data_IF_157970335695
#
_entry.id   IF_157970335695
#
_cell.length_a   1.000
_cell.length_b   1.000
_cell.length_c   1.000
_cell.angle_alpha   90.00
_cell.angle_beta   90.00
_cell.angle_gamma   90.00
#
_symmetry.space_group_name_H-M   'P 1'
#
loop_
_entity.id
_entity.type
_entity.pdbx_description
1 polymer ?
#
# COMPACT_ATOMS: atom_id res chain seq x y z
N UNK A 1 -3.74 111.19 36.52
CA UNK A 1 -2.68 111.26 37.42
C UNK A 1 -2.59 109.76 38.05
N UNK A 2 -2.11 109.14 37.56
CA UNK A 2 -0.43 109.18 37.50
C UNK A 2 -0.58 107.35 37.13
N UNK A 3 0.17 107.28 35.64
CA UNK A 3 1.44 107.28 35.75
C UNK A 3 2.06 106.20 35.24
N UNK A 4 2.68 105.31 34.04
CA UNK A 4 2.80 104.05 33.92
C UNK A 4 4.88 104.91 34.58
N UNK A 5 5.56 103.25 34.48
CA UNK A 5 7.22 103.26 33.91
C UNK A 5 7.16 102.18 33.08
N UNK A 6 7.74 102.92 31.67
CA UNK A 6 8.20 102.15 30.51
C UNK A 6 9.47 101.66 31.03
N UNK A 7 10.31 100.61 30.53
CA UNK A 7 11.16 100.43 30.16
C UNK A 7 12.49 100.15 28.90
N UNK A 8 13.19 100.42 28.88
CA UNK A 8 14.13 100.90 27.80
C UNK A 8 14.70 100.30 26.79
N UNK A 9 15.69 100.95 25.90
CA UNK A 9 15.42 100.71 24.38
C UNK A 9 16.50 99.96 23.85
N UNK A 10 16.69 99.17 22.58
CA UNK A 10 17.11 99.27 21.44
C UNK A 10 19.02 98.90 21.24
N UNK A 11 19.18 98.38 20.60
CA UNK A 11 20.10 97.78 19.32
C UNK A 11 20.44 96.45 18.82
N UNK A 12 20.10 96.46 17.19
CA UNK A 12 20.91 97.42 16.23
C UNK A 12 22.52 96.40 15.59
N UNK A 13 21.52 96.16 14.33
CA UNK A 13 22.66 95.06 13.64
C UNK A 13 22.29 94.98 12.32
N UNK A 14 22.62 95.03 10.83
CA UNK A 14 22.58 95.10 9.17
C UNK A 14 23.15 93.88 9.02
N UNK A 15 23.19 93.77 7.51
CA UNK A 15 23.12 92.43 6.97
C UNK A 15 24.03 91.98 6.33
N UNK A 16 23.84 90.50 6.12
CA UNK A 16 25.14 89.21 5.25
C UNK A 16 24.73 88.95 4.33
N UNK A 17 25.09 89.06 3.30
CA UNK A 17 24.93 88.19 2.06
C UNK A 17 25.52 86.91 0.89
N UNK A 18 24.79 86.16 1.22
CA UNK A 18 24.88 84.47 0.20
C UNK A 18 25.83 83.83 0.17
N UNK A 19 26.28 82.37 -0.58
CA UNK A 19 25.04 81.67 -1.43
C UNK A 19 25.01 80.39 -0.93
N UNK A 20 23.88 79.34 -1.68
CA UNK A 20 24.47 78.59 -2.37
C UNK A 20 22.59 77.24 -2.36
N UNK A 21 22.40 77.53 -3.51
CA UNK A 21 20.85 75.93 -3.71
C UNK A 21 21.21 74.76 -3.28
N UNK A 22 20.62 73.95 -2.28
CA UNK A 22 21.22 72.28 -2.99
C UNK A 22 19.33 71.90 -2.66
N UNK A 23 18.81 71.05 -3.59
CA UNK A 23 17.56 70.29 -3.42
C UNK A 23 17.25 69.43 -3.12
N UNK A 24 16.83 69.21 -1.63
CA UNK A 24 16.15 67.94 -1.30
C UNK A 24 14.95 67.38 -0.79
N UNK A 25 14.61 66.66 -1.71
CA UNK A 25 14.19 65.41 -1.82
C UNK A 25 12.43 65.35 -0.94
N UNK A 26 11.28 65.07 -1.65
CA UNK A 26 10.49 64.77 -0.35
C UNK A 26 10.49 63.39 0.43
N UNK A 27 9.59 62.79 1.73
CA UNK A 27 9.78 61.99 2.24
C UNK A 27 9.38 60.52 1.60
N UNK A 28 10.06 59.51 1.98
CA UNK A 28 9.40 58.16 1.21
C UNK A 28 8.61 57.50 2.57
N UNK A 29 6.74 57.03 1.91
CA UNK A 29 6.36 56.29 3.54
C UNK A 29 7.05 55.28 4.01
N UNK A 30 6.35 55.14 4.51
CA UNK A 30 7.24 53.76 5.92
C UNK A 30 6.65 52.61 5.29
N UNK A 31 7.31 51.52 4.69
CA UNK A 31 7.19 50.41 4.51
C UNK A 31 6.61 49.71 5.02
N UNK A 32 5.32 49.21 5.80
CA UNK A 32 5.73 47.90 6.72
C UNK A 32 5.55 46.72 5.41
N UNK A 33 6.66 45.74 5.48
CA UNK A 33 7.12 44.72 5.21
C UNK A 33 6.70 43.06 5.48
N UNK A 34 6.10 43.24 7.05
CA UNK A 34 6.79 42.05 8.19
C UNK A 34 5.66 40.76 7.85
N UNK A 35 4.41 41.29 7.98
CA UNK A 35 3.42 40.81 8.08
C UNK A 35 2.46 39.76 6.63
N UNK A 36 2.81 40.25 5.71
CA UNK A 36 2.93 39.58 4.20
C UNK A 36 3.70 38.49 3.94
N UNK A 37 5.10 38.82 4.43
CA UNK A 37 6.34 37.80 4.17
C UNK A 37 6.05 36.63 4.80
N UNK A 38 5.48 36.89 6.02
CA UNK A 38 5.30 36.05 7.17
C UNK A 38 4.14 35.16 7.14
N UNK A 39 3.44 35.60 6.53
CA UNK A 39 1.96 34.95 5.84
C UNK A 39 2.07 33.91 4.77
N UNK A 40 2.58 34.32 4.21
CA UNK A 40 3.34 33.43 2.46
C UNK A 40 4.42 32.33 3.16
N UNK A 41 5.35 32.78 4.21
CA UNK A 41 6.37 31.62 4.95
C UNK A 41 5.16 29.80 5.10
N UNK A 42 4.36 30.96 6.10
CA UNK A 42 3.93 30.03 6.88
C UNK A 42 2.77 29.14 5.96
N UNK A 43 1.99 29.75 4.43
CA UNK A 43 1.50 29.08 3.93
C UNK A 43 2.36 28.10 3.00
N UNK A 44 3.98 28.00 2.72
CA UNK A 44 4.21 27.53 1.75
C UNK A 44 5.03 26.44 2.98
N UNK A 45 4.83 26.57 4.26
CA UNK A 45 5.48 25.67 4.93
C UNK A 45 4.18 24.37 5.48
N UNK A 46 3.31 25.12 5.63
CA UNK A 46 1.65 24.32 5.44
C UNK A 46 1.66 23.52 4.76
N UNK A 47 1.77 23.72 3.28
CA UNK A 47 1.45 22.97 2.02
C UNK A 47 2.46 22.10 1.92
N UNK A 48 3.61 22.49 2.39
CA UNK A 48 5.05 21.43 2.92
C UNK A 48 4.13 20.48 3.57
N UNK A 49 3.89 20.54 4.60
CA UNK A 49 3.39 19.85 5.78
C UNK A 49 2.20 18.90 5.45
N UNK A 50 1.49 19.52 4.37
CA UNK A 50 0.07 18.22 4.16
C UNK A 50 -0.10 17.95 2.88
N UNK A 51 1.21 18.30 1.97
CA UNK A 51 1.58 17.59 0.88
C UNK A 51 1.64 16.47 0.67
N UNK A 52 1.84 15.29 2.29
CA UNK A 52 1.73 14.33 2.44
C UNK A 52 0.73 13.36 2.01
N UNK A 53 -0.63 14.08 1.77
CA UNK A 53 -1.86 13.40 1.68
C UNK A 53 -2.34 13.79 -0.11
N UNK A 54 -2.04 12.50 -0.78
CA UNK A 54 -1.71 12.56 -2.51
C UNK A 54 -3.24 13.85 -2.80
N UNK A 55 -4.63 13.68 -2.81
CA UNK A 55 -5.44 14.42 -3.19
C UNK A 55 -5.58 15.73 -2.29
N UNK A 56 -5.46 16.01 -0.88
CA UNK A 56 -5.36 17.03 -0.34
C UNK A 56 -4.23 18.30 -0.85
N UNK A 57 -3.22 17.31 -1.28
CA UNK A 57 -2.33 18.07 -1.50
C UNK A 57 -2.25 18.71 -3.06
N UNK A 58 -3.04 18.19 -4.02
CA UNK A 58 -3.30 18.64 -5.46
C UNK A 58 -4.06 19.71 -5.37
N UNK A 59 -5.40 19.41 -4.27
CA UNK A 59 -6.11 21.07 -4.33
C UNK A 59 -5.92 22.01 -3.92
N UNK A 60 -5.21 21.68 -3.20
CA UNK A 60 -3.94 22.91 -2.26
C UNK A 60 -2.87 23.73 -3.40
N UNK A 61 -2.71 22.54 -3.75
CA UNK A 61 -1.60 23.33 -4.81
C UNK A 61 -2.39 23.94 -5.96
N UNK A 62 -3.69 23.65 -6.20
CA UNK A 62 -4.48 24.57 -7.42
C UNK A 62 -5.21 25.61 -6.72
N UNK A 63 -5.02 25.89 -5.38
CA UNK A 63 -5.68 26.85 -4.45
C UNK A 63 -4.22 27.75 -4.59
N UNK A 64 -3.16 27.11 -4.46
CA UNK A 64 -1.93 27.91 -4.14
C UNK A 64 -1.79 29.11 -5.41
N UNK A 65 -1.92 28.38 -6.17
CA UNK A 65 -1.93 28.78 -7.92
C UNK A 65 -2.85 29.91 -8.31
N UNK A 66 -3.58 29.74 -7.71
CA UNK A 66 -4.84 30.85 -8.21
C UNK A 66 -4.89 31.77 -7.41
N UNK A 67 -4.30 31.82 -5.84
CA UNK A 67 -4.07 32.70 -4.90
C UNK A 67 -2.93 33.57 -5.03
N UNK A 68 -1.75 33.26 -5.80
CA UNK A 68 -0.45 34.14 -5.92
C UNK A 68 -0.80 34.62 -7.33
N UNK A 69 -1.94 34.03 -8.56
CA UNK A 69 -2.37 35.10 -9.24
C UNK A 69 -3.33 35.89 -9.01
N UNK A 70 -4.20 35.98 -8.06
CA UNK A 70 -4.95 36.85 -7.97
C UNK A 70 -3.84 37.76 -6.54
N UNK A 71 -3.00 37.58 -6.46
CA UNK A 71 -1.63 38.29 -5.46
C UNK A 71 -1.04 39.45 -6.41
N UNK A 72 -1.07 38.84 -7.65
CA UNK A 72 -0.22 39.33 -8.72
C UNK A 72 -0.47 40.71 -9.43
N UNK A 73 -2.12 40.76 -9.27
CA UNK A 73 -3.04 41.64 -9.78
C UNK A 73 -3.06 43.03 -9.33
N UNK A 74 -2.59 42.76 -7.61
CA UNK A 74 -2.44 44.08 -7.27
C UNK A 74 -1.23 45.11 -7.25
N UNK A 75 -1.49 46.68 -7.34
CA UNK A 75 -0.33 47.44 -7.62
C UNK A 75 0.47 47.35 -5.88
N UNK A 76 1.96 46.84 -6.19
CA UNK A 76 3.31 46.41 -5.85
C UNK A 76 3.52 45.16 -5.06
N UNK A 77 2.45 44.17 -5.93
CA UNK A 77 2.59 43.00 -5.36
C UNK A 77 3.37 42.11 -6.52
N UNK A 78 3.94 42.63 -7.58
CA UNK A 78 4.71 42.03 -8.67
C UNK A 78 5.94 41.33 -8.15
N UNK A 79 6.83 41.51 -6.59
CA UNK A 79 7.94 40.89 -6.55
C UNK A 79 7.37 39.96 -5.52
N UNK A 80 6.65 39.97 -4.94
CA UNK A 80 5.82 39.08 -4.14
C UNK A 80 5.21 37.55 -5.11
N UNK A 81 4.02 37.43 -5.94
CA UNK A 81 3.56 37.02 -6.53
C UNK A 81 4.69 35.86 -7.62
N UNK A 82 5.40 36.68 -7.49
CA UNK A 82 6.62 36.04 -8.46
C UNK A 82 7.29 35.10 -7.64
N UNK A 83 7.67 35.46 -6.18
CA UNK A 83 8.31 34.47 -5.51
C UNK A 83 7.11 32.90 -5.25
N UNK A 84 6.01 33.71 -4.54
CA UNK A 84 4.35 32.76 -4.38
C UNK A 84 4.72 31.69 -5.12
N UNK A 85 4.83 32.60 -7.07
CA UNK A 85 3.99 31.23 -8.33
C UNK A 85 5.60 30.41 -8.55
N UNK A 86 6.69 30.71 -8.23
CA UNK A 86 7.81 30.16 -8.36
C UNK A 86 7.81 28.75 -7.01
N UNK A 87 7.82 28.97 -5.98
CA UNK A 87 7.28 28.42 -4.76
C UNK A 87 6.57 27.13 -5.04
N UNK A 88 5.21 27.82 -5.50
CA UNK A 88 4.04 27.10 -5.68
C UNK A 88 4.41 26.19 -6.48
N UNK A 89 5.40 26.59 -7.98
CA UNK A 89 5.71 25.67 -8.90
C UNK A 89 6.40 24.85 -8.75
N UNK A 90 7.44 25.05 -7.77
CA UNK A 90 8.46 24.17 -7.21
C UNK A 90 7.58 22.67 -6.33
N UNK A 91 6.88 23.29 -5.52
CA UNK A 91 6.04 22.20 -4.28
C UNK A 91 5.01 21.45 -5.21
N UNK A 92 4.39 21.97 -6.59
CA UNK A 92 3.61 21.20 -7.23
C UNK A 92 4.37 20.19 -8.36
N UNK A 93 5.82 20.69 -8.94
CA UNK A 93 6.51 19.56 -9.26
C UNK A 93 6.68 18.31 -8.10
N UNK A 94 7.54 19.35 -7.29
CA UNK A 94 8.10 17.58 -5.97
C UNK A 94 7.15 17.04 -6.02
N UNK A 95 5.82 17.56 -5.68
CA UNK A 95 4.41 16.71 -5.46
C UNK A 95 3.99 15.94 -6.33
N UNK A 96 3.95 16.23 -7.46
CA UNK A 96 4.24 15.40 -8.92
C UNK A 96 5.10 13.88 -9.16
N UNK A 97 6.18 14.73 -8.86
CA UNK A 97 7.69 13.73 -8.83
C UNK A 97 7.49 12.67 -7.28
N UNK A 98 6.90 12.91 -6.41
CA UNK A 98 6.56 12.01 -5.32
C UNK A 98 5.80 11.17 -5.85
N UNK A 99 4.69 11.54 -6.41
CA UNK A 99 3.47 11.32 -6.76
C UNK A 99 3.41 10.17 -7.90
N UNK A 100 4.17 10.26 -8.52
CA UNK A 100 4.95 9.58 -9.68
C UNK A 100 5.93 8.20 -9.11
N UNK A 101 6.80 9.08 -8.40
CA UNK A 101 8.01 7.30 -7.58
C UNK A 101 6.87 6.64 -6.76
N UNK A 102 6.07 7.04 -5.82
CA UNK A 102 5.12 6.04 -4.94
C UNK A 102 4.04 5.76 -5.56
N UNK A 103 3.67 5.78 -7.48
CA UNK A 103 2.75 5.16 -7.68
C UNK A 103 3.75 4.11 -8.56
N UNK A 104 4.84 4.36 -8.75
CA UNK A 104 5.87 3.50 -9.77
C UNK A 104 6.80 2.58 -8.66
N UNK A 105 6.26 2.95 -7.56
CA UNK A 105 6.95 1.92 -6.29
C UNK A 105 6.02 1.28 -5.98
N UNK A 106 4.31 1.54 -6.11
CA UNK A 106 3.57 0.67 -5.29
C UNK A 106 2.93 -0.15 -6.88
N UNK A 107 2.86 0.30 -7.83
CA UNK A 107 3.32 -0.83 -9.25
C UNK A 107 3.71 -1.94 -9.21
N UNK A 108 5.11 -1.77 -8.88
CA UNK A 108 6.43 -2.79 -8.65
C UNK A 108 6.23 -3.59 -7.61
N UNK A 109 5.55 -3.15 -6.67
CA UNK A 109 5.72 -3.86 -5.64
C UNK A 109 4.22 -4.76 -5.35
N UNK A 110 3.41 -4.63 -5.95
CA UNK A 110 2.34 -5.83 -6.65
C UNK A 110 1.22 -5.21 -5.60
N UNK A 111 1.31 -4.63 -5.09
CA UNK A 111 0.46 -4.03 -3.75
C UNK A 111 -0.90 -3.16 -4.41
N UNK A 112 -0.40 -2.87 -5.66
CA UNK A 112 -1.74 -1.81 -6.65
C UNK A 112 -2.97 -2.54 -6.84
N UNK A 113 -2.55 -3.85 -7.13
CA UNK A 113 -3.85 -4.74 -7.98
C UNK A 113 -4.51 -5.28 -6.85
N UNK A 114 -3.92 -5.62 -5.42
CA UNK A 114 -4.30 -6.22 -4.18
C UNK A 114 -5.83 -4.97 -3.66
N UNK A 115 -5.58 -3.81 -4.18
CA UNK A 115 -6.95 -3.23 -3.52
C UNK A 115 -7.34 -3.37 -4.00
N UNK A 116 -8.47 -4.16 -5.07
CA UNK A 116 -9.35 -4.63 -6.06
C UNK A 116 -10.04 -5.47 -5.39
N UNK A 117 -9.50 -6.57 -5.16
CA UNK A 117 -9.34 -7.60 -4.70
C UNK A 117 -9.09 -8.44 -3.25
N UNK A 118 -9.40 -8.78 -2.36
CA UNK A 118 -8.97 -9.44 -1.16
C UNK A 118 -8.06 -10.66 -1.31
N UNK A 119 -7.03 -10.83 -2.38
CA UNK A 119 -6.32 -11.88 -3.11
C UNK A 119 -5.41 -11.32 -3.17
N UNK A 120 -4.19 -12.33 -2.98
CA UNK A 120 -2.70 -12.16 -3.24
C UNK A 120 -2.43 -13.13 -4.02
N UNK A 121 -1.63 -12.61 -5.50
CA UNK A 121 -0.57 -13.36 -6.05
C UNK A 121 -0.02 -14.15 -5.27
N UNK A 122 0.21 -15.45 -5.18
CA UNK A 122 0.84 -16.70 -5.34
C UNK A 122 2.00 -16.99 -6.36
N UNK A 123 3.60 -16.86 -6.75
CA UNK A 123 4.02 -17.38 -7.69
C UNK A 123 4.90 -17.94 -7.48
N UNK A 124 5.35 -19.47 -8.42
CA UNK A 124 6.54 -20.34 -8.04
C UNK A 124 6.86 -20.64 -9.09
N UNK A 125 8.30 -21.06 -9.28
CA UNK A 125 8.65 -21.89 -10.33
C UNK A 125 7.42 -22.75 -11.21
N UNK A 126 6.80 -23.74 -10.26
CA UNK A 126 5.87 -24.83 -10.92
C UNK A 126 4.33 -24.46 -11.73
N UNK A 127 3.90 -23.35 -10.43
CA UNK A 127 2.57 -22.73 -10.58
C UNK A 127 2.14 -21.66 -10.06
N UNK A 128 1.31 -20.81 -10.42
CA UNK A 128 0.80 -19.51 -9.32
C UNK A 128 -1.08 -19.80 -9.54
N UNK A 129 -0.90 -18.82 -8.53
CA UNK A 129 -2.77 -18.84 -7.94
C UNK A 129 -2.99 -17.45 -7.33
N UNK A 130 -4.21 -17.41 -7.36
CA UNK A 130 -4.04 -16.08 -5.91
C UNK A 130 -4.83 -16.86 -4.87
N UNK A 131 -4.08 -16.68 -3.79
CA UNK A 131 -4.71 -16.67 -2.07
C UNK A 131 -5.66 -15.73 -1.55
N UNK A 132 -5.72 -16.36 -0.44
CA UNK A 132 -6.73 -15.29 0.54
C UNK A 132 -5.42 -14.16 0.62
N UNK A 133 -5.89 -12.96 0.66
CA UNK A 133 -5.38 -11.42 0.67
C UNK A 133 -4.52 -11.58 1.72
N UNK A 134 -5.21 -11.50 3.08
CA UNK A 134 -5.18 -11.39 4.93
C UNK A 134 -4.43 -12.71 5.13
N UNK A 135 -3.75 -13.70 4.72
CA UNK A 135 -2.86 -14.40 4.73
C UNK A 135 -1.89 -14.22 4.70
N UNK A 136 -0.64 -13.95 5.76
CA UNK A 136 0.90 -14.16 5.99
C UNK A 136 1.61 -14.85 5.01
N UNK A 137 1.99 -14.90 3.70
CA UNK A 137 2.90 -15.96 3.02
C UNK A 137 4.40 -16.09 3.90
N UNK A 138 4.53 -16.59 5.10
CA UNK A 138 6.05 -16.75 6.22
C UNK A 138 6.87 -17.66 5.48
N UNK A 139 7.03 -17.66 4.23
CA UNK A 139 7.83 -19.19 3.57
C UNK A 139 9.30 -18.31 2.98
N UNK A 140 10.63 -19.00 3.00
CA UNK A 140 11.67 -18.45 2.58
C UNK A 140 11.66 -18.64 1.15
N UNK A 141 12.41 -18.23 0.19
CA UNK A 141 12.88 -17.92 -1.03
C UNK A 141 13.12 -19.24 -1.47
N UNK A 142 13.59 -20.41 -0.52
CA UNK A 142 13.80 -21.76 -0.85
C UNK A 142 12.57 -22.59 -1.20
N UNK A 143 11.93 -22.58 -0.10
CA UNK A 143 10.47 -22.98 -0.19
C UNK A 143 9.46 -22.67 -1.69
N UNK A 144 9.47 -21.27 -1.68
CA UNK A 144 8.64 -20.87 -3.31
C UNK A 144 9.73 -21.50 -4.22
N UNK A 145 10.95 -21.43 -4.44
CA UNK A 145 11.89 -21.99 -5.63
C UNK A 145 11.86 -23.43 -5.34
N UNK A 146 11.30 -24.71 -4.32
CA UNK A 146 10.95 -26.02 -4.08
C UNK A 146 9.22 -25.76 -4.30
N UNK A 147 8.39 -24.44 -5.10
CA UNK A 147 7.35 -25.14 -5.18
C UNK A 147 6.37 -25.25 -4.35
N UNK A 148 6.53 -25.44 -3.16
CA UNK A 148 5.86 -25.49 -1.47
C UNK A 148 5.28 -23.41 -1.44
N UNK A 149 4.27 -23.65 -1.38
CA UNK A 149 2.89 -22.54 -0.77
C UNK A 149 2.68 -22.60 0.87
N UNK A 150 2.58 -21.57 1.74
CA UNK A 150 2.58 -21.71 3.12
C UNK A 150 1.77 -20.27 3.30
N UNK A 151 0.29 -20.16 3.18
CA UNK A 151 -0.06 -18.70 3.32
C UNK A 151 -1.05 -19.62 4.95
N UNK A 152 -0.77 -18.63 5.58
CA UNK A 152 -0.79 -18.69 6.65
C UNK A 152 -2.08 -17.28 7.74
N UNK A 153 -3.33 -17.69 7.96
CA UNK A 153 -4.09 -16.48 8.93
C UNK A 153 -3.42 -16.81 10.57
N UNK A 154 -2.95 -15.41 11.23
CA UNK A 154 -2.39 -15.19 12.36
C UNK A 154 -2.94 -14.31 12.95
N UNK A 155 -3.31 -14.88 13.98
CA UNK A 155 -4.62 -13.97 14.74
C UNK A 155 -5.19 -14.95 15.84
N UNK A 156 -5.61 -13.83 16.75
CA UNK A 156 -6.56 -14.64 18.25
C UNK A 156 -7.93 -14.21 18.07
N UNK A 157 -8.61 -15.32 18.71
CA UNK A 157 -10.44 -15.17 18.97
C UNK A 157 -10.19 -14.52 20.41
N UNK A 158 -11.43 -13.35 19.73
CA UNK A 158 -12.06 -13.26 21.32
C UNK A 158 -13.19 -14.03 21.55
N UNK A 159 -13.69 -13.47 23.33
CA UNK A 159 -14.81 -14.27 23.94
C UNK A 159 -15.75 -14.89 22.85
N UNK A 160 -16.19 -13.79 21.96
CA UNK A 160 -17.49 -13.91 21.12
C UNK A 160 -17.05 -14.92 19.47
N UNK A 161 -15.55 -15.20 19.66
CA UNK A 161 -14.86 -15.96 18.76
C UNK A 161 -14.64 -15.21 17.51
N UNK A 162 -14.74 -14.04 17.07
CA UNK A 162 -14.49 -13.12 15.88
C UNK A 162 -12.93 -13.28 15.92
N UNK A 163 -12.17 -12.93 14.79
CA UNK A 163 -11.30 -13.32 14.41
C UNK A 163 -10.49 -11.86 14.69
N UNK A 164 -9.20 -11.50 15.49
CA UNK A 164 -8.57 -10.61 15.33
C UNK A 164 -7.02 -11.31 14.83
N UNK A 165 -7.57 -10.47 13.30
CA UNK A 165 -5.64 -10.43 11.96
C UNK A 165 -4.71 -9.67 12.67
N UNK A 166 -3.66 -10.73 13.35
CA UNK A 166 -2.60 -9.87 14.15
C UNK A 166 -1.57 -9.86 13.14
N UNK A 167 -1.33 -10.98 12.29
CA UNK A 167 -0.37 -10.90 12.09
C UNK A 167 0.82 -11.99 13.12
N UNK A 168 0.42 -12.06 14.02
CA UNK A 168 1.52 -12.96 14.95
C UNK A 168 0.76 -13.85 15.73
N UNK A 169 1.45 -14.83 17.15
CA UNK A 169 0.39 -15.50 17.57
C UNK A 169 0.36 -16.82 17.00
N UNK A 170 -1.34 -17.35 17.75
CA UNK A 170 -2.02 -18.48 16.41
C UNK A 170 -2.15 -18.56 14.97
N UNK A 171 -1.40 -19.94 14.44
CA UNK A 171 -2.64 -19.83 13.14
C UNK A 171 -3.64 -20.83 13.53
N UNK A 172 -4.50 -19.43 12.79
CA UNK A 172 -6.04 -20.25 12.55
C UNK A 172 -6.58 -20.96 11.43
N UNK A 173 -5.58 -20.22 10.57
CA UNK A 173 -6.18 -20.93 8.89
C UNK A 173 -5.18 -21.26 8.16
N UNK A 174 -5.16 -21.96 6.91
CA UNK A 174 -3.83 -22.30 6.29
C UNK A 174 -4.36 -22.36 4.95
N UNK A 175 -3.34 -22.19 3.79
CA UNK A 175 -3.69 -22.53 2.60
C UNK A 175 -2.17 -22.65 2.18
N UNK A 176 -1.92 -24.52 1.79
CA UNK A 176 -0.72 -25.02 1.98
C UNK A 176 -0.83 -25.89 0.68
N UNK A 177 0.68 -25.28 -0.31
CA UNK A 177 1.15 -26.39 -1.63
C UNK A 177 2.07 -27.57 -0.88
N UNK A 178 1.49 -28.76 -0.93
CA UNK A 178 3.16 -29.43 -1.30
C UNK A 178 3.26 -30.61 -2.46
N UNK A 179 4.60 -30.34 -2.64
CA UNK A 179 4.80 -31.15 -3.97
C UNK A 179 5.52 -32.10 -3.01
N UNK A 180 4.74 -33.58 -4.43
CA UNK A 180 5.33 -34.46 -3.78
C UNK A 180 6.41 -35.46 -4.67
N UNK A 181 7.23 -35.88 -4.65
CA UNK A 181 8.34 -36.73 -5.22
C UNK A 181 7.77 -37.74 -6.12
N UNK A 182 8.59 -37.95 -7.64
CA UNK A 182 8.09 -38.59 -8.37
C UNK A 182 8.23 -40.23 -7.75
N UNK A 183 9.27 -40.49 -7.14
CA UNK A 183 9.57 -41.38 -6.35
C UNK A 183 8.63 -42.19 -5.02
N UNK A 184 7.99 -40.92 -4.29
CA UNK A 184 6.80 -41.27 -3.64
C UNK A 184 5.46 -41.60 -3.95
N UNK A 185 5.27 -41.13 -4.85
CA UNK A 185 4.11 -41.64 -6.18
C UNK A 185 4.01 -42.60 -6.64
N UNK A 186 4.95 -42.84 -7.44
CA UNK A 186 5.58 -44.22 -7.60
C UNK A 186 5.09 -45.09 -6.37
N UNK A 187 6.06 -45.16 -5.25
CA UNK A 187 5.74 -46.17 -4.30
C UNK A 187 4.75 -46.26 -4.01
N UNK A 188 3.74 -45.19 -3.46
CA UNK A 188 2.52 -45.32 -2.86
C UNK A 188 1.29 -45.80 -3.82
N UNK A 189 1.35 -45.23 -5.45
CA UNK A 189 0.54 -45.60 -6.64
C UNK A 189 1.32 -46.22 -7.88
N UNK A 190 1.66 -47.36 -8.15
CA UNK A 190 2.68 -47.83 -9.44
C UNK A 190 1.86 -47.38 -10.74
N UNK A 191 2.37 -46.41 -11.28
CA UNK A 191 1.56 -45.94 -12.25
C UNK A 191 0.26 -45.49 -12.15
N UNK A 192 -0.25 -45.12 -11.24
CA UNK A 192 -1.87 -45.33 -10.77
C UNK A 192 -2.53 -43.84 -11.42
N UNK A 193 -3.58 -44.35 -11.37
CA UNK A 193 -4.36 -42.53 -12.03
C UNK A 193 -4.45 -41.86 -10.85
N UNK A 194 -5.07 -40.48 -11.28
CA UNK A 194 -5.19 -39.49 -9.88
C UNK A 194 -6.80 -39.94 -8.67
N UNK A 195 -7.32 -40.79 -9.49
CA UNK A 195 -8.60 -42.04 -8.43
C UNK A 195 -8.08 -42.62 -7.83
N UNK A 196 -6.55 -43.58 -8.23
CA UNK A 196 -5.95 -44.37 -7.62
C UNK A 196 -5.80 -43.47 -6.59
N UNK A 197 -4.72 -42.47 -6.50
CA UNK A 197 -4.04 -41.73 -5.91
C UNK A 197 -5.05 -40.70 -4.96
N UNK A 198 -5.98 -40.63 -4.97
CA UNK A 198 -7.23 -40.43 -4.27
C UNK A 198 -7.55 -41.61 -3.52
N UNK A 199 -7.71 -42.53 -3.92
CA UNK A 199 -8.15 -43.65 -2.99
C UNK A 199 -6.72 -44.15 -2.09
N UNK A 200 -5.72 -43.90 -2.01
CA UNK A 200 -4.87 -44.52 -1.56
C UNK A 200 -4.87 -43.02 -0.39
N UNK A 201 -4.49 -41.54 -0.53
CA UNK A 201 -5.13 -40.36 0.28
C UNK A 201 -6.16 -40.74 1.22
N UNK A 202 -6.82 -41.86 0.91
CA UNK A 202 -8.36 -41.89 2.10
C UNK A 202 -8.49 -42.84 2.85
N UNK A 203 -7.35 -43.74 2.43
CA UNK A 203 -7.46 -44.51 3.04
C UNK A 203 -6.52 -44.86 4.42
N UNK A 204 -5.40 -43.96 4.15
CA UNK A 204 -4.35 -43.37 5.66
C UNK A 204 -4.37 -41.83 6.15
N UNK A 205 -4.51 -41.39 4.60
CA UNK A 205 -4.21 -39.91 4.82
C UNK A 205 -5.22 -38.63 5.42
N UNK A 206 -6.56 -38.88 4.57
CA UNK A 206 -7.55 -37.81 4.67
C UNK A 206 -8.41 -37.82 6.06
N UNK A 207 -8.56 -39.50 6.36
CA UNK A 207 -8.88 -39.27 8.42
C UNK A 207 -8.24 -39.21 9.11
N UNK A 208 -7.22 -38.99 9.08
CA UNK A 208 -6.24 -38.28 10.35
C UNK A 208 -6.58 -36.77 10.02
N UNK A 209 -6.95 -36.08 9.33
CA UNK A 209 -7.25 -34.47 9.02
C UNK A 209 -8.99 -34.47 9.34
N UNK A 210 -9.84 -35.29 9.06
CA UNK A 210 -11.11 -34.87 9.30
C UNK A 210 -11.80 -36.17 9.06
N UNK A 211 -13.50 -36.29 9.59
CA UNK A 211 -14.50 -37.02 8.37
C UNK A 211 -14.28 -36.53 6.87
N UNK A 212 -14.59 -37.45 5.99
CA UNK A 212 -14.40 -37.25 4.68
C UNK A 212 -16.09 -36.92 4.54
N UNK A 213 -16.40 -36.13 3.98
CA UNK A 213 -18.20 -35.63 4.00
C UNK A 213 -18.17 -35.87 1.71
N UNK A 214 -16.96 -35.57 1.41
CA UNK A 214 -17.30 -35.64 -0.60
C UNK A 214 -16.15 -35.68 -0.54
N UNK A 215 -16.27 -37.01 -1.46
CA UNK A 215 -14.35 -38.16 -2.09
C UNK A 215 -14.74 -37.60 -3.97
N UNK A 216 -13.63 -36.96 -4.43
CA UNK A 216 -13.33 -37.35 -5.79
C UNK A 216 -14.28 -36.15 -6.53
N UNK A 217 -14.78 -35.34 -5.55
CA UNK A 217 -15.24 -34.12 -6.63
C UNK A 217 -14.34 -33.66 -7.98
N UNK A 218 -14.58 -33.93 -8.84
CA UNK A 218 -13.89 -33.18 -10.12
C UNK A 218 -14.13 -31.98 -10.23
N UNK A 219 -12.51 -31.55 -10.27
CA UNK A 219 -12.42 -30.04 -11.08
C UNK A 219 -11.39 -30.43 -12.06
N UNK A 220 -10.89 -29.14 -12.48
CA UNK A 220 -9.69 -28.73 -13.14
C UNK A 220 -8.98 -27.59 -12.99
N UNK A 221 -7.46 -27.95 -12.96
CA UNK A 221 -6.76 -26.53 -12.30
C UNK A 221 -5.89 -26.72 -14.06
N UNK A 222 -5.87 -25.22 -14.69
CA UNK A 222 -5.89 -24.72 -16.18
C UNK A 222 -5.90 -25.43 -17.12
N UNK A 223 -6.83 -26.57 -17.03
CA UNK A 223 -7.09 -27.10 -17.84
C UNK A 223 -6.86 -29.00 -17.46
N UNK A 224 -6.04 -28.84 -16.45
CA UNK A 224 -5.43 -30.59 -15.89
C UNK A 224 -6.76 -31.23 -14.80
N UNK A 225 -6.75 -32.42 -15.10
CA UNK A 225 -7.73 -32.97 -14.06
C UNK A 225 -7.05 -32.76 -12.80
N UNK A 226 -7.88 -32.67 -11.68
CA UNK A 226 -7.75 -32.58 -10.22
C UNK A 226 -8.80 -32.68 -9.38
N UNK A 227 -9.26 -33.22 -8.24
CA UNK A 227 -10.03 -34.11 -7.37
C UNK A 227 -10.16 -32.98 -6.13
N UNK A 228 -11.31 -32.44 -5.47
CA UNK A 228 -11.49 -32.05 -4.53
C UNK A 228 -12.22 -32.81 -3.61
N UNK A 229 -11.49 -33.08 -2.45
CA UNK A 229 -11.86 -33.64 -0.98
C UNK A 229 -12.68 -32.67 -0.05
N UNK A 230 -13.39 -32.94 0.01
CA UNK A 230 -14.31 -32.29 1.71
C UNK A 230 -14.17 -32.97 2.73
N UNK A 231 -14.47 -32.14 3.96
CA UNK A 231 -14.34 -33.31 5.27
C UNK A 231 -14.87 -32.01 6.47
N UNK A 232 -15.15 -32.64 7.74
CA UNK A 232 -15.07 -32.08 8.59
C UNK A 232 -13.97 -32.21 9.39
N UNK A 233 -13.14 -31.19 9.79
CA UNK A 233 -11.72 -30.91 10.51
C UNK A 233 -12.00 -31.68 11.76
N UNK A 234 -10.91 -32.53 12.27
CA UNK A 234 -10.39 -32.30 13.41
C UNK A 234 -10.17 -31.31 14.19
N UNK A 235 -9.48 -30.09 13.77
CA UNK A 235 -8.98 -29.08 13.77
C UNK A 235 -10.19 -28.24 14.36
N UNK A 236 -9.98 -27.90 15.49
CA UNK A 236 -10.87 -26.52 16.07
C UNK A 236 -11.17 -25.40 15.99
N UNK A 237 -12.48 -25.22 15.58
CA UNK A 237 -12.97 -23.53 14.64
C UNK A 237 -12.31 -23.72 13.25
N UNK A 238 -12.43 -24.72 12.53
CA UNK A 238 -12.16 -25.01 10.99
C UNK A 238 -14.10 -24.93 10.20
N UNK A 239 -14.10 -24.03 10.05
CA UNK A 239 -15.42 -23.73 8.89
C UNK A 239 -15.42 -24.52 7.76
N UNK A 240 -14.35 -24.47 7.17
CA UNK A 240 -13.91 -25.42 5.93
C UNK A 240 -12.63 -25.84 5.58
N UNK A 241 -12.68 -27.12 5.77
CA UNK A 241 -11.37 -27.87 5.59
C UNK A 241 -11.59 -28.71 4.18
N UNK A 242 -10.61 -28.61 3.11
CA UNK A 242 -10.60 -29.32 1.78
C UNK A 242 -9.24 -29.83 1.29
N UNK A 243 -8.81 -30.84 0.36
CA UNK A 243 -7.85 -30.85 -0.54
C UNK A 243 -8.22 -31.28 -1.60
N UNK A 244 -7.18 -30.15 -2.85
CA UNK A 244 -7.12 -30.42 -4.48
C UNK A 244 -6.11 -31.25 -4.45
N UNK A 245 -6.16 -32.53 -4.76
CA UNK A 245 -4.78 -33.24 -5.76
C UNK A 245 -4.99 -33.35 -7.19
N UNK A 246 -3.95 -33.12 -7.84
CA UNK A 246 -3.46 -33.29 -8.85
C UNK A 246 -1.97 -33.55 -9.65
N UNK A 247 -2.02 -34.30 -10.73
CA UNK A 247 -0.84 -34.50 -10.87
C UNK A 247 -0.75 -33.44 -12.15
N UNK A 248 0.66 -32.44 -11.70
CA UNK A 248 0.80 -31.45 -13.18
C UNK A 248 1.22 -32.33 -14.47
N UNK A 249 0.75 -31.49 -15.48
CA UNK A 249 1.41 -31.72 -16.82
C UNK A 249 2.45 -32.03 -17.22
N UNK A 250 3.71 -31.32 -16.44
CA UNK A 250 5.15 -31.96 -16.37
C UNK A 250 5.63 -32.24 -15.35
N UNK A 251 6.63 -32.85 -15.27
CA UNK A 251 7.49 -32.70 -14.39
C UNK A 251 8.11 -31.53 -13.71
N UNK A 252 8.22 -31.17 -12.60
CA UNK A 252 9.02 -30.07 -11.81
C UNK A 252 10.55 -30.55 -11.44
N UNK A 253 11.44 -29.57 -10.75
CA UNK A 253 12.27 -29.96 -10.10
C UNK A 253 12.11 -29.23 -8.66
N UNK A 254 11.86 -29.75 -7.58
CA UNK A 254 11.65 -29.09 -6.01
C UNK A 254 12.43 -29.65 -5.40
N UNK A 255 13.59 -28.58 -4.73
CA UNK A 255 14.27 -28.87 -3.70
C UNK A 255 15.65 -30.11 -4.36
N UNK A 256 15.64 -30.11 -5.99
CA UNK A 256 16.93 -31.15 -6.44
C UNK A 256 16.05 -32.58 -6.67
N UNK A 257 14.92 -32.69 -5.94
CA UNK A 257 14.20 -33.94 -6.74
C UNK A 257 12.85 -33.36 -7.99
N UNK A 258 12.62 -34.28 -8.52
CA UNK A 258 11.54 -34.35 -9.69
C UNK A 258 10.29 -34.65 -8.83
N UNK A 259 9.45 -33.62 -8.97
CA UNK A 259 8.10 -34.35 -8.46
C UNK A 259 6.79 -33.45 -9.96
N UNK A 260 5.84 -34.26 -9.39
CA UNK A 260 4.91 -34.47 -10.23
C UNK A 260 2.89 -34.21 -9.54
N UNK A 261 3.26 -34.57 -8.50
CA UNK A 261 2.13 -34.54 -7.96
C UNK A 261 2.12 -33.52 -6.86
N UNK A 262 0.71 -33.04 -6.55
CA UNK A 262 0.93 -31.69 -5.72
C UNK A 262 -0.53 -32.20 -4.71
N UNK A 263 -0.56 -31.62 -3.44
CA UNK A 263 -1.07 -31.46 -2.31
C UNK A 263 -1.85 -30.27 -1.55
N UNK A 264 -2.99 -29.70 -2.09
CA UNK A 264 -2.72 -28.54 -1.70
C UNK A 264 -4.00 -28.48 -0.76
N UNK A 265 -3.35 -28.65 0.77
CA UNK A 265 -4.72 -28.12 1.68
C UNK A 265 -5.22 -26.67 2.20
N UNK A 266 -6.88 -27.04 2.48
CA UNK A 266 -6.97 -25.72 2.76
C UNK A 266 -8.31 -26.07 4.27
N UNK A 267 -7.22 -24.97 5.19
CA UNK A 267 -7.94 -24.82 6.90
C UNK A 267 -8.87 -23.14 6.68
N UNK A 268 -9.82 -23.46 6.52
CA UNK A 268 -10.20 -21.75 6.38
C UNK A 268 -11.01 -21.56 8.14
N UNK A 269 -10.88 -20.96 9.16
CA UNK A 269 -11.73 -20.57 10.25
C UNK A 269 -12.59 -19.72 9.67
N UNK A 270 -12.58 -18.93 8.52
CA UNK A 270 -14.41 -18.07 8.30
C UNK A 270 -14.67 -18.82 7.29
N UNK A 271 -16.06 -17.56 7.17
CA UNK A 271 -17.07 -18.97 6.37
C UNK A 271 -17.13 -18.51 4.59
N UNK A 272 -15.98 -17.86 4.37
CA UNK A 272 -15.86 -18.10 3.01
C UNK A 272 -14.80 -18.43 2.64
N UNK A 273 -14.37 -19.49 3.19
CA UNK A 273 -14.10 -21.10 2.57
C UNK A 273 -14.30 -21.49 1.18
N UNK A 274 -15.02 -21.19 0.57
CA UNK A 274 -15.72 -22.01 -0.70
C UNK A 274 -15.12 -21.10 -1.87
N UNK A 275 -15.34 -19.50 -1.46
CA UNK A 275 -14.94 -18.85 -2.25
C UNK A 275 -13.27 -18.14 -2.58
N UNK A 276 -12.79 -18.76 -1.29
CA UNK A 276 -11.05 -18.82 -1.64
C UNK A 276 -10.74 -20.17 -2.66
N UNK A 277 -11.21 -21.48 -2.23
CA UNK A 277 -10.85 -22.41 -2.77
C UNK A 277 -11.23 -22.59 -4.36
N UNK A 278 -12.72 -21.61 -4.58
CA UNK A 278 -12.65 -21.26 -5.98
C UNK A 278 -11.85 -20.41 -6.60
N UNK A 279 -11.52 -19.21 -5.80
CA UNK A 279 -10.29 -18.56 -6.17
C UNK A 279 -9.30 -18.81 -6.47
N UNK A 280 -8.83 -20.04 -5.88
CA UNK A 280 -7.08 -20.58 -6.14
C UNK A 280 -7.13 -21.17 -7.68
N UNK A 281 -8.78 -22.27 -7.25
CA UNK A 281 -8.61 -23.17 -8.51
C UNK A 281 -9.15 -21.89 -10.19
N UNK A 282 -9.94 -21.23 -10.13
CA UNK A 282 -10.09 -20.43 -11.27
C UNK A 282 -8.53 -19.60 -11.88
N UNK A 283 -7.95 -19.03 -10.85
CA UNK A 283 -6.92 -18.63 -11.10
C UNK A 283 -5.51 -19.22 -11.02
N UNK A 284 -5.61 -21.38 -10.87
CA UNK A 284 -4.55 -21.57 -11.30
C UNK A 284 -3.99 -21.46 -12.49
N UNK A 285 -2.57 -21.45 -12.39
CA UNK A 285 -1.58 -21.70 -14.08
C UNK A 285 -0.48 -22.15 -13.28
N UNK A 286 0.04 -23.59 -14.49
CA UNK A 286 0.50 -24.01 -14.54
C UNK A 286 2.18 -23.09 -15.10
N UNK A 287 3.16 -23.46 -14.43
CA UNK A 287 4.50 -22.69 -15.13
C UNK A 287 5.19 -23.40 -16.46
#
# INVERSE_FOLDING_TARGET
MTDSPQGPPQTGGLPEYAPGQAPGQPPHPPTRRGGLALAALIVGISAFVIGWIPILGLLLGVAGIILGILAMRRPGGRSFGLAGLIGSSLAVLANVLVTIVVVVALVNSGIGTAVLTDAQPVITPCYSFNGPGDYLSNQSAEKTDACITTLELWGERDADGVINKTGVGSILGSVLVEPVAVASTDDWVPGGSLDDMVEFLNQSYFPQAGEVTSLKEAVTLDGVDANLTRMISTAENTRTKAFLTVFAPDIYQSAGEPVKFFLISFVIPEDNGEEIIAAAIDSWRWK
#
